data_IF_894451351940
#
_entry.id   IF_894451351940
#
_cell.length_a   1.000
_cell.length_b   1.000
_cell.length_c   1.000
_cell.angle_alpha   90.00
_cell.angle_beta   90.00
_cell.angle_gamma   90.00
#
_symmetry.space_group_name_H-M   'P 1'
#
loop_
_entity.id
_entity.type
_entity.pdbx_description
1 polymer ?
#
# COMPACT_ATOMS: atom_id res chain seq x y z
N UNK A 1 20.25 18.71 8.26
CA UNK A 1 18.93 18.17 9.39
C UNK A 1 18.73 17.32 9.53
N UNK A 2 18.34 16.43 8.78
CA UNK A 2 17.31 14.66 9.52
C UNK A 2 18.86 13.77 10.02
N UNK A 3 20.16 14.37 9.69
CA UNK A 3 20.70 13.45 10.34
C UNK A 3 21.19 14.30 11.97
N UNK A 4 21.07 15.59 11.81
CA UNK A 4 21.48 16.35 12.93
C UNK A 4 20.10 16.11 14.00
N UNK A 5 18.79 15.58 13.50
CA UNK A 5 17.77 15.29 14.35
C UNK A 5 17.96 13.88 14.96
N UNK A 6 18.50 12.96 14.07
CA UNK A 6 18.70 11.61 14.23
C UNK A 6 20.04 11.75 15.38
N UNK A 7 20.66 12.30 15.71
CA UNK A 7 21.69 12.73 16.69
C UNK A 7 21.36 13.24 17.51
N UNK A 8 20.46 13.65 17.71
CA UNK A 8 19.97 14.55 18.68
C UNK A 8 20.44 15.94 19.43
N UNK A 9 21.35 16.30 18.49
CA UNK A 9 22.27 17.42 18.20
C UNK A 9 21.17 18.70 18.46
N UNK A 10 19.59 19.12 17.77
CA UNK A 10 18.71 19.72 17.52
C UNK A 10 17.63 18.69 17.72
N UNK A 11 16.78 19.56 18.25
CA UNK A 11 15.00 19.00 18.42
C UNK A 11 14.66 19.68 17.36
N UNK A 12 13.05 19.12 16.96
CA UNK A 12 12.04 19.69 15.69
C UNK A 12 11.73 20.90 16.57
N UNK A 13 11.42 21.31 18.08
CA UNK A 13 10.96 22.32 18.54
C UNK A 13 12.25 23.38 18.29
N UNK A 14 13.06 23.32 18.32
CA UNK A 14 14.56 24.15 17.76
C UNK A 14 14.53 24.70 16.58
N UNK A 15 13.78 23.81 15.40
CA UNK A 15 14.22 23.86 14.14
C UNK A 15 12.77 24.48 13.39
N UNK A 16 12.29 24.15 14.60
CA UNK A 16 10.62 25.03 14.39
C UNK A 16 10.48 26.37 14.77
N UNK A 17 11.39 26.58 15.90
CA UNK A 17 11.73 28.25 16.41
C UNK A 17 11.96 28.61 15.09
N UNK A 18 13.52 28.55 14.98
CA UNK A 18 14.62 28.88 13.97
C UNK A 18 13.44 29.37 12.59
N UNK A 19 12.73 28.73 12.14
CA UNK A 19 11.84 28.88 11.11
C UNK A 19 10.51 29.97 10.90
N UNK A 20 10.22 30.01 12.60
CA UNK A 20 9.49 30.94 13.10
C UNK A 20 8.10 30.09 12.77
N UNK A 21 8.04 28.93 13.05
CA UNK A 21 7.23 28.05 12.89
C UNK A 21 6.72 26.66 14.10
N UNK A 22 5.71 26.90 14.19
CA UNK A 22 5.20 25.91 15.13
C UNK A 22 5.20 24.55 14.79
N UNK A 23 5.65 23.09 15.79
CA UNK A 23 5.47 22.02 15.90
C UNK A 23 3.49 21.79 15.52
N UNK A 24 3.31 20.92 14.55
CA UNK A 24 1.81 20.54 14.82
C UNK A 24 1.76 18.92 15.10
N UNK A 25 0.87 18.48 16.01
CA UNK A 25 0.63 17.08 16.36
C UNK A 25 -0.17 16.64 15.16
N UNK A 26 -0.47 15.41 14.56
CA UNK A 26 -1.18 14.83 14.01
C UNK A 26 -2.01 13.55 14.46
N UNK A 27 -3.74 13.84 13.95
CA UNK A 27 -4.18 12.45 14.91
C UNK A 27 -3.56 11.38 14.07
N UNK A 28 -4.09 9.83 14.30
CA UNK A 28 -3.41 9.22 14.04
C UNK A 28 -3.67 8.99 12.45
N UNK A 29 -2.66 8.12 12.28
CA UNK A 29 -2.86 7.58 10.74
C UNK A 29 -2.64 6.57 9.73
N UNK A 30 -3.66 6.74 9.32
CA UNK A 30 -3.15 4.75 8.62
C UNK A 30 -2.67 5.69 6.81
N UNK A 31 -1.87 4.42 6.06
CA UNK A 31 -0.90 4.52 4.84
C UNK A 31 -1.86 5.14 3.83
N UNK A 32 -3.37 5.32 3.95
CA UNK A 32 -3.95 5.75 2.73
C UNK A 32 -5.03 6.94 3.30
N UNK A 33 -4.68 7.29 4.44
CA UNK A 33 -5.10 8.93 5.04
C UNK A 33 -4.48 10.02 4.09
N UNK A 34 -5.63 11.18 4.10
CA UNK A 34 -5.61 11.65 3.69
C UNK A 34 -5.81 13.41 5.09
N UNK A 35 -4.84 13.97 5.04
CA UNK A 35 -5.35 14.84 6.41
C UNK A 35 -4.85 16.51 5.86
N UNK A 36 -4.83 16.92 6.54
CA UNK A 36 -4.76 18.78 6.05
C UNK A 36 -2.94 19.27 6.60
N UNK A 37 -2.28 19.32 6.26
CA UNK A 37 -1.11 20.04 6.33
C UNK A 37 -0.31 18.32 6.39
N UNK A 38 -0.87 17.53 5.76
CA UNK A 38 0.06 16.37 5.63
C UNK A 38 0.14 15.23 4.34
N UNK A 39 0.83 15.47 3.41
CA UNK A 39 0.96 15.02 2.12
C UNK A 39 1.12 13.42 1.72
N UNK A 40 0.60 12.99 0.63
CA UNK A 40 0.65 11.36 1.30
C UNK A 40 2.15 11.12 1.01
N UNK A 41 3.04 11.82 0.52
CA UNK A 41 4.43 11.73 0.46
C UNK A 41 4.81 11.81 1.92
N UNK A 42 4.51 12.33 2.54
CA UNK A 42 5.14 12.12 4.43
C UNK A 42 4.45 11.00 4.77
N UNK A 43 3.34 10.87 4.18
CA UNK A 43 3.06 9.15 5.27
C UNK A 43 3.57 8.51 4.87
N UNK A 44 3.58 7.96 3.54
CA UNK A 44 4.15 7.03 3.04
C UNK A 44 6.16 6.57 3.76
N UNK A 45 6.70 8.08 3.64
CA UNK A 45 7.92 8.13 4.46
C UNK A 45 7.56 7.80 5.77
N UNK A 46 6.82 8.12 6.61
CA UNK A 46 6.38 8.10 7.89
C UNK A 46 6.25 6.27 8.10
N UNK A 47 5.92 5.87 7.46
CA UNK A 47 5.21 4.43 7.29
C UNK A 47 6.55 3.18 7.01
N UNK A 48 7.56 3.97 6.91
CA UNK A 48 8.96 3.29 6.94
C UNK A 48 10.04 3.55 7.82
N UNK A 49 9.76 4.30 8.95
CA UNK A 49 10.49 4.91 10.14
C UNK A 49 9.65 3.92 10.90
N UNK A 50 10.79 3.70 12.16
CA UNK A 50 10.57 3.30 13.58
C UNK A 50 10.22 4.46 14.69
N UNK A 51 9.27 4.22 15.90
CA UNK A 51 9.08 5.35 16.16
C UNK A 51 10.05 5.79 16.90
N UNK A 52 10.01 7.28 17.09
CA UNK A 52 10.92 8.28 17.44
C UNK A 52 11.78 8.74 15.88
N UNK A 53 11.71 8.13 15.28
CA UNK A 53 12.48 8.41 13.68
C UNK A 53 12.52 9.65 13.32
N UNK A 54 13.08 10.50 12.67
CA UNK A 54 12.67 11.74 11.83
C UNK A 54 12.70 11.40 10.48
N UNK A 55 11.17 11.91 9.44
CA UNK A 55 11.63 11.76 8.03
C UNK A 55 11.54 13.36 7.28
N UNK A 56 11.27 13.35 6.23
CA UNK A 56 11.24 14.84 5.45
C UNK A 56 10.78 14.51 3.88
N UNK A 57 9.62 15.24 3.74
CA UNK A 57 9.04 14.77 2.16
C UNK A 57 8.85 16.54 1.29
N UNK A 58 8.76 16.71 0.53
CA UNK A 58 7.99 17.76 -0.34
C UNK A 58 6.87 18.26 0.48
N UNK A 59 6.93 19.24 0.44
CA UNK A 59 5.54 20.07 0.84
C UNK A 59 4.32 20.61 -0.28
N UNK A 60 4.86 20.16 -1.40
CA UNK A 60 3.71 20.31 -2.91
C UNK A 60 3.98 22.18 -3.42
N UNK A 61 4.79 23.00 -2.23
CA UNK A 61 5.10 24.29 -2.77
C UNK A 61 6.89 24.15 -3.75
N UNK A 62 6.89 25.17 -4.56
CA UNK A 62 8.43 24.84 -4.58
C UNK A 62 9.18 25.39 -3.65
N UNK A 63 9.69 25.15 -3.18
CA UNK A 63 11.39 24.73 -2.64
C UNK A 63 10.88 24.20 -0.93
N UNK A 64 9.67 24.24 -0.37
CA UNK A 64 9.12 23.63 0.85
C UNK A 64 9.13 22.27 1.27
N UNK A 65 9.72 22.00 2.15
CA UNK A 65 9.65 20.73 2.66
C UNK A 65 8.70 20.26 4.37
N UNK A 66 7.91 19.33 4.36
CA UNK A 66 7.78 18.77 5.69
C UNK A 66 8.61 17.87 6.46
N UNK A 67 9.18 18.72 7.62
CA UNK A 67 9.92 17.62 8.63
C UNK A 67 9.36 16.79 9.68
N UNK A 68 9.30 16.01 9.94
CA UNK A 68 8.39 15.50 10.95
C UNK A 68 8.83 14.17 11.75
N UNK A 69 8.42 13.76 13.08
CA UNK A 69 8.77 12.47 13.58
C UNK A 69 8.02 11.97 13.82
N UNK A 70 8.14 10.66 14.25
CA UNK A 70 7.09 9.47 14.25
C UNK A 70 6.87 9.63 15.70
N UNK A 71 6.01 9.51 16.40
CA UNK A 71 5.76 10.19 18.16
C UNK A 71 5.36 8.96 18.54
N UNK A 72 4.17 7.66 17.40
CA UNK A 72 4.03 6.73 18.37
C UNK A 72 3.52 5.96 17.28
N UNK A 73 3.80 4.26 17.62
CA UNK A 73 2.96 3.16 16.49
C UNK A 73 1.83 2.55 16.69
N UNK A 74 0.87 2.65 16.33
CA UNK A 74 0.01 2.08 17.03
C UNK A 74 -0.44 0.46 15.89
N UNK A 75 -0.57 -0.30 16.62
CA UNK A 75 -0.45 -1.66 16.12
C UNK A 75 -2.40 -2.01 15.62
N UNK A 76 -2.42 -2.19 14.23
CA UNK A 76 -3.87 -3.02 14.03
C UNK A 76 -4.48 -3.41 14.24
N UNK A 77 -6.19 -3.48 14.80
CA UNK A 77 -6.80 -4.38 15.68
C UNK A 77 -6.43 -5.63 14.73
N UNK A 78 -6.95 -6.82 15.63
CA UNK A 78 -6.58 -7.77 15.02
C UNK A 78 -7.94 -7.92 13.71
N UNK A 79 -7.43 -9.13 13.00
CA UNK A 79 -8.43 -9.03 11.70
C UNK A 79 -9.52 -9.54 12.06
N UNK A 80 -10.70 -8.95 11.32
CA UNK A 80 -11.67 -9.74 12.00
C UNK A 80 -12.39 -11.28 10.57
N UNK A 81 -12.32 -11.94 11.78
CA UNK A 81 -12.64 -13.61 11.67
C UNK A 81 -13.34 -13.81 10.11
N UNK A 82 -14.56 -13.08 9.65
CA UNK A 82 -15.50 -13.34 8.99
C UNK A 82 -14.69 -12.80 7.57
N UNK A 83 -14.08 -11.82 8.25
CA UNK A 83 -13.51 -10.90 6.92
C UNK A 83 -12.44 -11.60 6.54
N UNK A 84 -11.68 -12.36 6.87
CA UNK A 84 -10.39 -13.00 6.83
C UNK A 84 -10.98 -14.75 6.19
N UNK A 85 -12.21 -15.04 6.89
CA UNK A 85 -12.93 -16.40 6.70
C UNK A 85 -13.07 -16.22 4.96
N UNK A 86 -13.85 -15.02 4.53
CA UNK A 86 -14.40 -14.49 3.14
C UNK A 86 -12.86 -14.74 2.00
N UNK A 87 -11.95 -13.81 2.44
CA UNK A 87 -10.65 -13.41 1.97
C UNK A 87 -10.38 -14.55 1.22
N UNK A 88 -10.02 -16.06 2.56
CA UNK A 88 -9.26 -17.25 2.43
C UNK A 88 -10.27 -17.90 1.32
N UNK A 89 -11.79 -17.91 0.86
CA UNK A 89 -12.39 -18.47 0.61
C UNK A 89 -12.17 -18.11 -1.09
N UNK A 90 -12.42 -16.38 -1.63
CA UNK A 90 -11.71 -16.11 -2.78
C UNK A 90 -10.62 -16.02 -2.86
N UNK A 91 -9.25 -16.18 -2.21
CA UNK A 91 -7.98 -16.69 -2.75
C UNK A 91 -8.10 -18.05 -3.00
N UNK A 92 -8.51 -18.82 -2.79
CA UNK A 92 -8.44 -20.29 -2.44
C UNK A 92 -9.64 -20.54 -3.95
N UNK A 93 -10.38 -19.85 -4.65
CA UNK A 93 -11.19 -20.12 -5.63
C UNK A 93 -10.31 -19.64 -6.81
N UNK A 94 -9.76 -18.10 -6.59
CA UNK A 94 -9.09 -17.71 -7.81
C UNK A 94 -7.54 -18.87 -8.39
N UNK A 95 -7.11 -19.22 -6.94
CA UNK A 95 -5.83 -20.48 -6.70
C UNK A 95 -6.76 -21.70 -8.33
N UNK A 96 -7.34 -22.19 -7.40
CA UNK A 96 -8.13 -23.15 -8.06
C UNK A 96 -8.43 -23.10 -9.68
N UNK A 97 -8.65 -21.73 -9.93
CA UNK A 97 -9.16 -21.44 -11.37
C UNK A 97 -7.60 -21.49 -12.34
N UNK A 98 -6.69 -20.61 -12.03
CA UNK A 98 -5.55 -20.99 -11.93
C UNK A 98 -4.72 -22.16 -12.30
N UNK A 99 -4.73 -22.80 -11.36
CA UNK A 99 -4.29 -24.02 -11.07
C UNK A 99 -4.46 -25.12 -12.57
N UNK A 100 -6.05 -24.95 -12.87
CA UNK A 100 -6.89 -25.70 -13.66
C UNK A 100 -6.04 -24.96 -14.69
N UNK A 101 -6.01 -23.76 -15.24
CA UNK A 101 -5.72 -23.27 -16.14
C UNK A 101 -4.40 -23.47 -16.68
N UNK A 102 -3.14 -23.41 -15.86
CA UNK A 102 -1.72 -23.78 -16.08
C UNK A 102 -1.93 -25.24 -16.21
N UNK A 103 -2.39 -26.00 -15.79
CA UNK A 103 -2.62 -27.63 -16.20
C UNK A 103 -3.41 -28.07 -17.71
N UNK A 104 -4.10 -27.36 -17.84
CA UNK A 104 -4.49 -27.46 -19.18
C UNK A 104 -3.59 -26.78 -20.51
N UNK A 105 -3.21 -26.04 -19.95
CA UNK A 105 -1.91 -24.89 -21.22
C UNK A 105 -0.83 -26.06 -21.20
N UNK A 106 -0.13 -26.74 -20.10
CA UNK A 106 0.94 -27.54 -20.25
C UNK A 106 0.58 -28.68 -20.75
N UNK A 107 -0.95 -29.55 -20.52
CA UNK A 107 -0.98 -30.56 -21.70
C UNK A 107 -1.78 -30.08 -23.10
N UNK A 108 -1.96 -29.41 -23.03
CA UNK A 108 -2.01 -28.56 -24.70
C UNK A 108 -0.33 -28.32 -25.51
N UNK A 109 0.73 -28.08 -24.42
CA UNK A 109 1.84 -28.14 -24.84
C UNK A 109 2.35 -29.53 -25.36
N UNK A 110 2.40 -30.21 -24.32
CA UNK A 110 2.90 -31.65 -23.95
C UNK A 110 2.37 -32.32 -25.31
N UNK A 111 1.13 -32.02 -25.43
CA UNK A 111 0.63 -33.38 -26.92
C UNK A 111 0.23 -32.35 -27.90
N UNK A 112 0.99 -31.08 -28.62
CA UNK A 112 0.89 -30.18 -29.38
C UNK A 112 -0.91 -30.35 -29.87
N UNK A 113 -1.53 -30.31 -29.03
CA UNK A 113 -3.03 -29.73 -29.46
C UNK A 113 -3.60 -28.44 -28.89
N UNK A 114 -4.42 -27.54 -29.35
CA UNK A 114 -5.02 -26.22 -29.36
C UNK A 114 -6.22 -26.73 -29.52
N UNK A 115 -6.98 -25.89 -27.98
CA UNK A 115 -8.41 -25.93 -28.09
C UNK A 115 -8.89 -24.78 -28.93
N UNK A 116 -9.94 -24.84 -29.77
CA UNK A 116 -10.64 -23.75 -30.45
C UNK A 116 -11.26 -23.23 -29.93
N UNK A 117 -11.14 -22.06 -29.32
CA UNK A 117 -12.06 -21.59 -28.38
C UNK A 117 -13.36 -20.78 -28.55
N UNK A 118 -13.16 -20.64 -30.33
CA UNK A 118 -14.46 -19.89 -30.64
C UNK A 118 -15.72 -21.47 -31.23
N UNK A 119 -14.82 -22.24 -31.31
CA UNK A 119 -15.61 -23.22 -31.94
C UNK A 119 -16.62 -23.73 -30.40
N UNK A 120 -16.11 -24.08 -29.69
CA UNK A 120 -16.20 -24.21 -27.90
C UNK A 120 -17.57 -23.35 -27.60
N UNK A 121 -17.26 -21.95 -27.32
CA UNK A 121 -18.71 -21.18 -27.12
C UNK A 121 -19.17 -20.86 -28.14
N UNK A 122 -19.75 -21.63 -29.26
CA UNK A 122 -20.75 -21.48 -30.39
C UNK A 122 -21.30 -23.14 -30.08
N UNK A 123 -20.55 -24.45 -29.42
CA UNK A 123 -21.18 -25.39 -28.71
C UNK A 123 -21.89 -25.14 -27.57
N UNK A 124 -21.58 -24.53 -26.75
CA UNK A 124 -21.82 -24.18 -25.23
C UNK A 124 -22.96 -22.76 -25.07
N UNK A 125 -23.53 -22.52 -26.09
CA UNK A 125 -23.97 -21.40 -26.43
C UNK A 125 -23.95 -20.11 -25.89
N UNK A 126 -22.48 -19.98 -25.43
CA UNK A 126 -21.76 -18.78 -24.48
C UNK A 126 -21.19 -17.91 -25.43
N UNK A 127 -21.27 -18.19 -26.88
CA UNK A 127 -20.87 -16.82 -28.20
C UNK A 127 -21.71 -15.76 -28.64
N UNK A 128 -23.12 -16.24 -28.11
CA UNK A 128 -24.60 -15.75 -28.73
C UNK A 128 -24.28 -14.30 -27.95
N UNK A 129 -23.47 -13.27 -28.22
CA UNK A 129 -24.34 -12.02 -27.97
C UNK A 129 -25.63 -11.66 -28.53
N UNK A 130 -26.95 -10.67 -28.26
CA UNK A 130 -27.80 -10.27 -28.86
C UNK A 130 -27.46 -9.46 -30.10
#
# INVERSE_FOLDING_TARGET
LISELNSGSKSLEDVAKELGTDVLPTSALKRDDITVNVLPAAVQQAFTLPKGGFGSSASGVDEGRIVFQVDDIVEPPEVDPRALKQLRARIGLLYSEDIIAAYFSELEQTYGVKLNTQALARLTGSGEEP
#
